data_IF_072878827399
#
_entry.id   IF_072878827399
#
_cell.length_a   1.000
_cell.length_b   1.000
_cell.length_c   1.000
_cell.angle_alpha   90.00
_cell.angle_beta   90.00
_cell.angle_gamma   90.00
#
_symmetry.space_group_name_H-M   'P 1'
#
loop_
_entity.id
_entity.type
_entity.pdbx_description
1 polymer ?
#
# COMPACT_ATOMS: atom_id res chain seq x y z
N UNK A 1 -17.79 14.50 -20.06
CA UNK A 1 -17.24 13.14 -21.22
C UNK A 1 -15.90 13.10 -20.33
N UNK A 2 -15.61 11.80 -18.71
CA UNK A 2 -14.43 11.97 -18.71
C UNK A 2 -13.12 11.61 -19.38
N UNK A 3 -11.89 12.47 -19.16
CA UNK A 3 -10.81 12.02 -19.77
C UNK A 3 -10.08 11.09 -18.97
N UNK A 4 -9.18 10.33 -20.36
CA UNK A 4 -8.28 9.25 -19.85
C UNK A 4 -7.17 9.77 -20.36
N UNK A 5 -6.06 9.92 -19.55
CA UNK A 5 -4.36 9.66 -19.72
C UNK A 5 -4.13 8.47 -19.95
N UNK A 6 -3.59 7.85 -20.76
CA UNK A 6 -2.76 6.97 -21.37
C UNK A 6 -1.26 7.83 -21.63
N UNK A 7 -0.09 6.91 -20.68
CA UNK A 7 0.75 7.61 -20.85
C UNK A 7 1.65 5.95 -21.28
N UNK A 8 2.11 6.03 -22.56
CA UNK A 8 2.78 4.93 -23.28
C UNK A 8 4.65 4.47 -22.80
N UNK A 9 4.83 3.64 -22.53
CA UNK A 9 6.53 3.58 -22.65
C UNK A 9 6.82 3.72 -21.33
N UNK A 10 8.26 3.79 -20.82
CA UNK A 10 8.95 3.76 -19.95
C UNK A 10 8.98 5.63 -19.60
N UNK A 11 8.95 6.03 -18.31
CA UNK A 11 9.24 7.63 -18.50
C UNK A 11 10.41 8.08 -17.54
N UNK A 12 11.21 8.02 -18.18
CA UNK A 12 12.67 8.16 -17.39
C UNK A 12 12.42 9.64 -17.08
N UNK A 13 12.69 9.78 -15.64
CA UNK A 13 12.10 11.12 -15.33
C UNK A 13 13.17 12.23 -15.22
N UNK A 14 14.78 11.72 -14.80
CA UNK A 14 15.97 12.15 -14.37
C UNK A 14 15.58 12.86 -13.15
N UNK A 15 15.38 12.96 -12.24
CA UNK A 15 14.94 13.85 -11.23
C UNK A 15 14.27 15.01 -11.41
N UNK A 16 13.33 15.22 -12.31
CA UNK A 16 12.41 15.58 -12.57
C UNK A 16 10.92 15.38 -11.99
N UNK A 17 9.95 16.06 -11.76
CA UNK A 17 8.88 15.66 -11.03
C UNK A 17 7.96 15.02 -12.18
N UNK A 18 6.89 14.43 -12.46
CA UNK A 18 6.05 13.46 -13.23
C UNK A 18 4.63 13.77 -12.34
N UNK A 19 3.63 14.61 -12.86
CA UNK A 19 2.88 15.31 -11.85
C UNK A 19 1.19 14.60 -13.04
N UNK A 20 0.72 13.99 -12.88
CA UNK A 20 -0.25 13.54 -13.43
C UNK A 20 -1.66 14.54 -12.32
N UNK A 21 -2.36 15.20 -12.97
CA UNK A 21 -3.05 15.78 -12.46
C UNK A 21 -4.47 16.17 -13.43
N UNK A 22 -5.88 15.78 -13.24
CA UNK A 22 -6.64 16.99 -13.64
C UNK A 22 -7.46 18.00 -13.33
N UNK A 23 -7.65 19.04 -14.01
CA UNK A 23 -7.64 20.40 -13.35
C UNK A 23 -9.67 20.87 -13.45
N UNK A 24 -10.46 20.01 -14.34
CA UNK A 24 -11.72 20.26 -14.23
C UNK A 24 -12.62 18.91 -14.07
N UNK A 25 -12.73 18.30 -12.73
CA UNK A 25 -13.51 17.00 -12.30
C UNK A 25 -12.61 16.15 -12.22
N UNK A 26 -13.03 15.07 -11.91
CA UNK A 26 -12.36 13.99 -11.81
C UNK A 26 -12.03 12.88 -13.34
N UNK A 27 -10.84 12.25 -13.26
CA UNK A 27 -10.11 11.87 -13.95
C UNK A 27 -11.11 10.72 -14.54
N UNK A 28 -11.43 10.16 -15.58
CA UNK A 28 -11.77 8.81 -15.69
C UNK A 28 -10.59 7.57 -15.56
N UNK A 29 -9.49 7.77 -15.75
CA UNK A 29 -8.13 7.24 -15.64
C UNK A 29 -7.19 8.39 -15.82
N UNK A 30 -5.90 7.68 -15.25
CA UNK A 30 -4.47 7.94 -15.44
C UNK A 30 -3.94 6.20 -15.40
N UNK A 31 -3.13 6.52 -16.76
CA UNK A 31 -2.47 4.94 -17.17
C UNK A 31 -1.48 4.96 -17.61
N UNK A 32 -0.33 4.27 -16.10
CA UNK A 32 0.57 4.20 -17.19
C UNK A 32 1.07 2.78 -17.28
N UNK A 33 1.66 2.75 -19.06
CA UNK A 33 1.85 1.41 -19.44
C UNK A 33 3.04 0.65 -19.35
N UNK A 34 4.39 1.69 -19.22
CA UNK A 34 5.94 1.44 -18.55
C UNK A 34 6.15 2.07 -17.22
N UNK A 35 7.53 1.54 -16.77
CA UNK A 35 7.92 2.37 -15.68
C UNK A 35 8.30 3.28 -15.59
N UNK A 36 7.70 4.18 -14.21
CA UNK A 36 8.57 5.26 -14.18
C UNK A 36 9.47 5.66 -13.29
N UNK A 37 10.99 5.94 -13.88
CA UNK A 37 12.23 5.95 -13.42
C UNK A 37 12.73 6.93 -12.62
N UNK A 38 13.61 6.99 -12.15
CA UNK A 38 14.40 8.26 -11.61
C UNK A 38 13.52 9.65 -11.30
N UNK A 39 12.24 9.69 -10.90
CA UNK A 39 11.67 10.64 -10.69
C UNK A 39 12.19 11.19 -9.56
N UNK A 40 11.87 13.17 -9.39
CA UNK A 40 11.78 13.58 -8.23
C UNK A 40 10.47 13.47 -7.27
N UNK A 41 9.23 13.49 -7.87
CA UNK A 41 8.13 13.64 -7.47
C UNK A 41 7.37 12.38 -8.42
N UNK A 42 7.17 11.90 -8.45
CA UNK A 42 5.52 10.93 -8.64
C UNK A 42 4.70 11.16 -7.85
N UNK A 43 3.04 11.99 -8.89
CA UNK A 43 1.82 12.63 -8.44
C UNK A 43 1.25 12.01 -9.13
N UNK A 44 -0.22 11.52 -8.59
CA UNK A 44 -1.37 11.42 -9.56
C UNK A 44 -2.16 11.61 -8.24
N UNK A 45 -3.19 12.65 -9.27
CA UNK A 45 -4.45 13.18 -8.45
C UNK A 45 -5.51 13.55 -9.74
N UNK A 46 -6.64 13.88 -9.45
CA UNK A 46 -7.69 14.24 -10.01
C UNK A 46 -8.21 15.94 -9.90
N UNK A 47 -8.12 16.47 -8.58
CA UNK A 47 -8.46 17.73 -7.80
C UNK A 47 -8.40 17.62 -6.45
N UNK A 48 -7.97 18.56 -5.59
CA UNK A 48 -7.97 18.27 -4.10
C UNK A 48 -9.07 17.95 -3.37
N UNK A 49 -10.34 18.24 -4.48
CA UNK A 49 -11.44 17.28 -4.21
C UNK A 49 -11.93 16.26 -4.73
N UNK A 50 -11.46 15.70 -5.36
CA UNK A 50 -12.11 14.06 -5.98
C UNK A 50 -10.63 13.53 -6.37
N UNK A 51 -10.84 12.61 -6.17
CA UNK A 51 -9.95 11.40 -6.52
C UNK A 51 -9.71 10.84 -8.31
N UNK A 52 -8.99 10.78 -8.71
CA UNK A 52 -9.11 9.81 -9.72
C UNK A 52 -9.82 9.09 -9.93
N UNK A 53 -11.02 8.58 -10.97
CA UNK A 53 -11.61 7.65 -10.76
C UNK A 53 -10.62 5.32 -10.61
N UNK A 54 -9.66 5.76 -11.77
CA UNK A 54 -8.48 5.01 -11.98
C UNK A 54 -7.38 5.41 -11.77
N UNK A 55 -6.52 4.99 -11.13
CA UNK A 55 -4.95 4.93 -11.16
C UNK A 55 -4.39 3.69 -10.94
N UNK A 56 -3.59 2.99 -12.33
CA UNK A 56 -3.20 2.30 -12.65
C UNK A 56 -1.38 2.78 -13.27
N UNK A 57 -0.32 1.91 -11.89
CA UNK A 57 0.86 2.28 -12.73
C UNK A 57 1.54 0.76 -12.34
N UNK A 58 2.91 0.39 -13.47
CA UNK A 58 3.75 -0.59 -13.24
C UNK A 58 4.50 -0.23 -11.69
N UNK A 59 5.74 -0.53 -11.99
CA UNK A 59 7.08 -0.12 -10.94
C UNK A 59 7.14 1.67 -10.83
N UNK A 60 7.45 1.98 -9.97
CA UNK A 60 7.84 3.78 -9.76
C UNK A 60 8.90 3.73 -9.05
N UNK A 61 9.95 4.25 -9.34
CA UNK A 61 11.15 4.68 -8.55
C UNK A 61 11.08 6.19 -8.73
N UNK A 62 10.81 6.95 -7.61
CA UNK A 62 10.52 8.02 -7.08
C UNK A 62 11.46 8.73 -5.93
N UNK A 63 11.85 10.12 -5.41
CA UNK A 63 12.17 10.71 -4.22
C UNK A 63 10.58 10.90 -3.35
N UNK A 64 9.78 10.75 -3.98
CA UNK A 64 8.74 10.47 -3.41
C UNK A 64 6.92 10.19 -4.26
N UNK A 65 6.01 9.20 -3.92
CA UNK A 65 5.29 8.62 -4.63
C UNK A 65 3.98 9.20 -3.82
N UNK A 66 2.84 9.40 -4.60
CA UNK A 66 1.16 9.76 -4.21
C UNK A 66 0.74 9.78 -5.29
N UNK A 67 0.26 8.73 -5.34
CA UNK A 67 -0.91 7.78 -5.66
C UNK A 67 -2.67 8.18 -5.68
N UNK A 68 -3.27 9.00 -5.70
CA UNK A 68 -4.78 9.12 -5.44
C UNK A 68 -5.67 9.29 -6.34
N UNK A 69 -6.69 7.86 -6.32
CA UNK A 69 -7.54 7.33 -7.41
C UNK A 69 -8.91 6.18 -6.41
N UNK A 70 -9.70 6.75 -6.72
CA UNK A 70 -11.06 6.14 -5.72
C UNK A 70 -10.00 4.28 -5.93
N UNK A 71 -10.30 3.61 -7.17
CA UNK A 71 -9.10 2.59 -7.42
C UNK A 71 -8.01 2.66 -7.73
N UNK A 72 -7.20 2.33 -7.31
CA UNK A 72 -5.75 2.22 -7.88
C UNK A 72 -5.07 0.92 -7.84
N UNK A 73 -4.61 0.58 -9.32
CA UNK A 73 -4.23 -0.31 -9.43
C UNK A 73 -2.71 -1.03 -9.46
N UNK A 74 -2.01 -1.54 -8.78
CA UNK A 74 -0.80 -1.47 -8.97
C UNK A 74 -0.43 -2.86 -9.56
N UNK A 75 0.76 -2.36 -10.48
CA UNK A 75 1.14 -3.67 -11.79
C UNK A 75 2.67 -3.94 -11.05
N UNK A 76 3.59 -3.38 -10.14
CA UNK A 76 4.72 -3.46 -9.64
C UNK A 76 5.12 -2.93 -8.45
N UNK A 77 6.47 -2.93 -8.04
CA UNK A 77 6.99 -2.10 -7.11
C UNK A 77 6.47 -0.42 -6.91
N UNK A 78 6.35 0.05 -5.41
CA UNK A 78 6.81 1.29 -5.61
C UNK A 78 8.39 1.55 -4.78
N UNK A 79 9.35 1.96 -4.88
CA UNK A 79 10.39 2.46 -4.64
C UNK A 79 10.20 3.85 -4.68
N UNK A 80 10.53 4.16 -3.26
CA UNK A 80 10.82 6.04 -2.67
C UNK A 80 11.48 5.67 -2.45
N UNK A 81 12.44 7.13 -2.03
CA UNK A 81 13.33 7.62 -1.06
C UNK A 81 12.98 8.51 0.28
N UNK A 82 11.30 8.82 -0.06
CA UNK A 82 11.04 9.03 1.53
C UNK A 82 9.71 8.31 1.75
N UNK A 83 8.68 9.36 0.58
CA UNK A 83 7.40 9.09 0.83
C UNK A 83 6.71 8.27 0.25
N UNK A 84 5.72 7.20 0.09
CA UNK A 84 5.04 6.54 -0.50
C UNK A 84 3.26 6.45 -0.14
N UNK A 85 2.44 7.10 -0.69
CA UNK A 85 1.23 7.63 -0.37
C UNK A 85 0.20 6.83 -1.16
N UNK A 86 -0.68 5.87 -0.99
CA UNK A 86 -1.42 5.50 -1.64
C UNK A 86 -2.92 5.55 -1.34
N UNK A 87 -4.24 6.73 -1.47
CA UNK A 87 -5.11 7.10 -1.20
C UNK A 87 -6.38 6.48 -2.25
N UNK A 88 -6.78 5.38 -1.88
CA UNK A 88 -7.51 4.21 -2.76
C UNK A 88 -7.67 3.14 -2.09
N UNK A 89 -9.33 2.29 -2.77
CA UNK A 89 -9.32 0.91 -2.85
C UNK A 89 -8.16 0.72 -3.51
N UNK A 90 -6.85 -0.23 -3.78
CA UNK A 90 -5.81 -1.08 -4.21
C UNK A 90 -5.93 -2.14 -4.55
N UNK A 91 -5.97 -2.41 -5.89
CA UNK A 91 -5.87 -3.92 -6.32
C UNK A 91 -4.68 -4.30 -6.26
N UNK A 92 -3.70 -5.43 -5.82
CA UNK A 92 -2.68 -5.84 -6.48
C UNK A 92 -2.61 -6.95 -7.89
N UNK A 93 -2.16 -6.47 -8.80
CA UNK A 93 -1.88 -7.43 -10.09
C UNK A 93 -0.83 -8.39 -10.22
N UNK A 94 0.24 -8.15 -9.30
CA UNK A 94 1.42 -8.81 -9.05
C UNK A 94 1.78 -8.96 -7.87
N UNK A 95 2.80 -9.30 -7.24
CA UNK A 95 3.46 -9.01 -5.94
C UNK A 95 3.79 -7.86 -5.86
N UNK A 96 3.60 -7.15 -4.90
CA UNK A 96 4.54 -5.26 -4.67
C UNK A 96 5.16 -5.41 -3.36
N UNK A 97 5.85 -4.84 -3.85
CA UNK A 97 7.02 -4.50 -2.44
C UNK A 97 7.03 -2.41 -2.83
N UNK A 98 6.61 -2.04 -1.27
CA UNK A 98 6.47 -0.52 -1.62
C UNK A 98 7.87 -1.00 -0.32
N UNK A 99 9.06 0.63 -0.82
CA UNK A 99 10.37 0.26 0.27
C UNK A 99 10.10 1.73 -0.10
N UNK A 100 10.89 2.31 1.20
CA UNK A 100 10.38 4.01 1.40
C UNK A 100 12.07 4.10 1.50
N UNK A 101 13.19 5.20 1.89
CA UNK A 101 14.42 5.78 2.37
C UNK A 101 14.72 4.80 3.50
N UNK A 102 13.87 4.69 4.06
CA UNK A 102 14.01 4.05 5.81
C UNK A 102 14.79 5.19 6.49
N UNK A 103 14.64 6.33 6.46
CA UNK A 103 15.07 7.30 7.45
C UNK A 103 13.44 7.62 8.65
N UNK A 104 13.97 7.91 9.96
CA UNK A 104 12.89 8.34 10.94
C UNK A 104 11.81 9.49 10.42
N UNK A 105 11.64 9.98 8.93
CA UNK A 105 11.16 11.29 8.50
C UNK A 105 9.83 10.11 7.63
N UNK A 106 10.59 9.30 6.61
CA UNK A 106 9.94 8.63 5.97
C UNK A 106 8.59 8.06 5.91
N UNK A 107 7.56 7.82 4.85
CA UNK A 107 6.17 6.63 5.49
C UNK A 107 6.06 5.62 4.21
N UNK A 108 5.80 5.29 4.70
CA UNK A 108 4.65 4.27 3.87
C UNK A 108 3.32 4.19 4.66
N UNK A 109 2.08 4.88 4.01
CA UNK A 109 0.96 4.97 3.81
C UNK A 109 -0.25 4.72 2.66
N UNK A 110 -0.81 3.39 3.00
CA UNK A 110 -1.88 3.32 2.23
C UNK A 110 -3.43 3.27 2.86
N UNK A 111 -3.91 3.89 2.33
CA UNK A 111 -5.47 4.55 2.55
C UNK A 111 -6.92 3.94 1.87
N UNK A 112 -7.45 3.38 2.57
CA UNK A 112 -8.31 2.41 1.43
C UNK A 112 -7.93 0.99 1.41
N UNK A 113 -9.20 0.01 1.47
CA UNK A 113 -9.26 -1.23 1.12
C UNK A 113 -8.36 -2.07 0.44
N UNK A 114 -7.64 -3.04 0.57
CA UNK A 114 -6.17 -3.49 -0.41
C UNK A 114 -6.36 -4.92 -0.64
N UNK A 115 -6.73 -5.14 -1.99
CA UNK A 115 -6.91 -6.74 -2.13
C UNK A 115 -6.32 -7.24 -3.47
N UNK A 116 -5.92 -8.75 -3.58
CA UNK A 116 -5.26 -9.07 -4.78
C UNK A 116 -6.32 -8.75 -5.39
N UNK A 117 -5.80 -9.26 -6.80
CA UNK A 117 -6.39 -9.30 -8.15
C UNK A 117 -7.11 -10.46 -8.57
N UNK A 118 -7.84 -10.52 -9.10
CA UNK A 118 -8.98 -11.28 -9.64
C UNK A 118 -8.50 -13.04 -9.60
N UNK A 119 -7.15 -12.98 -9.53
CA UNK A 119 -6.73 -14.43 -9.67
C UNK A 119 -6.06 -14.81 -8.52
N UNK A 120 -6.05 -13.78 -7.42
CA UNK A 120 -5.56 -14.35 -5.78
C UNK A 120 -4.36 -14.62 -6.17
N UNK A 121 -3.22 -14.70 -4.74
CA UNK A 121 -2.38 -14.91 -4.71
C UNK A 121 -1.38 -13.95 -4.32
N UNK A 122 -1.40 -12.98 -4.71
CA UNK A 122 -0.64 -11.96 -4.58
C UNK A 122 -0.52 -11.32 -3.38
N UNK A 123 0.75 -11.16 -2.81
CA UNK A 123 1.88 -10.63 -2.13
C UNK A 123 2.03 -9.28 -1.90
N UNK A 124 2.03 -8.34 -0.63
CA UNK A 124 2.09 -7.17 -0.37
C UNK A 124 3.14 -7.55 0.64
N UNK A 125 4.49 -6.16 0.58
CA UNK A 125 5.85 -6.26 1.21
C UNK A 125 5.27 -4.85 1.64
N UNK A 126 5.87 -4.10 2.51
CA UNK A 126 6.01 -2.96 3.02
C UNK A 126 7.28 -2.97 4.02
N UNK A 127 8.38 -2.18 3.26
CA UNK A 127 9.28 -1.93 3.83
C UNK A 127 10.10 -0.42 4.17
N UNK A 128 9.86 -0.10 5.44
CA UNK A 128 10.14 1.40 5.98
C UNK A 128 11.15 1.30 6.32
N UNK A 129 11.91 0.55 7.22
CA UNK A 129 13.33 0.38 8.16
C UNK A 129 12.94 1.24 9.13
N UNK A 130 13.56 2.17 9.30
CA UNK A 130 13.11 3.17 10.49
C UNK A 130 11.91 4.18 10.43
N UNK A 131 11.17 4.12 9.34
CA UNK A 131 10.01 5.17 9.08
C UNK A 131 8.76 4.77 9.43
N UNK A 132 7.75 5.38 9.41
CA UNK A 132 6.55 4.93 9.47
C UNK A 132 5.73 4.14 8.78
N UNK A 133 4.96 3.20 9.18
CA UNK A 133 3.52 2.55 8.20
C UNK A 133 2.66 2.41 8.80
N UNK A 134 1.56 3.02 7.95
CA UNK A 134 0.22 3.40 8.12
C UNK A 134 -0.29 2.50 6.76
N UNK A 135 -1.10 1.55 7.63
CA UNK A 135 -2.08 0.75 6.48
C UNK A 135 -3.57 0.73 7.53
N UNK A 136 -4.46 1.86 6.27
CA UNK A 136 -5.61 2.23 7.32
C UNK A 136 -6.53 1.98 6.05
N UNK A 137 -7.76 1.21 6.34
CA UNK A 137 -8.52 0.06 5.42
C UNK A 137 -8.76 -1.37 5.56
N UNK A 138 -9.23 -2.37 5.06
CA UNK A 138 -9.45 -3.70 5.32
C UNK A 138 -8.35 -4.29 4.17
N UNK A 139 -7.57 -5.40 4.33
CA UNK A 139 -6.52 -6.06 3.74
C UNK A 139 -6.79 -7.09 3.19
N UNK A 140 -7.57 -7.74 1.89
CA UNK A 140 -7.77 -9.30 1.78
C UNK A 140 -9.20 -9.59 1.80
N UNK A 141 -10.11 -8.97 2.02
CA UNK A 141 -11.40 -8.94 2.86
C UNK A 141 -12.44 -9.38 1.11
N UNK A 142 -11.94 -8.73 0.46
CA UNK A 142 -13.02 -9.23 -1.54
C UNK A 142 -11.88 -10.25 -2.02
N UNK A 143 -10.52 -10.19 -1.89
CA UNK A 143 -9.71 -11.03 -2.72
C UNK A 143 -8.34 -11.25 -1.32
N UNK A 144 -8.72 -12.47 -1.05
CA UNK A 144 -7.45 -12.43 0.39
C UNK A 144 -6.16 -12.65 -0.49
N UNK A 145 -5.02 -11.46 0.10
CA UNK A 145 -3.41 -11.51 -0.10
C UNK A 145 -2.75 -13.10 0.14
N UNK A 146 -1.93 -13.64 -0.70
CA UNK A 146 -0.87 -14.53 -0.52
C UNK A 146 -0.36 -14.40 1.08
N UNK A 147 0.52 -13.20 1.37
CA UNK A 147 1.51 -12.78 2.28
C UNK A 147 1.23 -11.42 2.12
N UNK A 148 1.04 -10.75 3.88
CA UNK A 148 1.63 -9.67 4.19
C UNK A 148 2.69 -9.53 5.12
N UNK A 149 3.61 -8.53 4.36
CA UNK A 149 4.51 -8.00 5.13
C UNK A 149 4.72 -6.98 5.61
N UNK A 150 4.93 -6.49 6.80
CA UNK A 150 5.63 -5.29 6.97
C UNK A 150 6.63 -4.94 7.87
N UNK A 151 8.35 -4.23 7.43
CA UNK A 151 8.99 -4.58 8.20
C UNK A 151 9.36 -2.94 8.59
N UNK A 152 8.89 -2.08 9.75
CA UNK A 152 9.62 -0.80 10.37
C UNK A 152 9.89 -1.39 12.00
N UNK A 153 11.12 -0.24 12.12
CA UNK A 153 11.91 -0.06 13.62
C UNK A 153 10.35 1.34 13.99
N UNK A 154 9.82 1.45 13.49
CA UNK A 154 8.89 2.87 13.96
C UNK A 154 7.70 2.70 14.60
N UNK A 155 7.14 3.81 15.03
CA UNK A 155 5.77 3.51 15.54
C UNK A 155 4.95 3.15 14.43
N UNK A 156 4.34 2.32 14.27
CA UNK A 156 3.04 1.95 12.98
C UNK A 156 1.93 1.78 13.02
N UNK A 157 1.11 2.12 12.75
CA UNK A 157 -0.81 1.82 12.79
C UNK A 157 -1.20 1.50 11.82
N UNK A 158 -2.11 0.33 11.93
CA UNK A 158 -2.64 -0.65 11.75
C UNK A 158 -4.37 -0.52 12.17
N UNK A 159 -5.01 -0.31 11.26
CA UNK A 159 -6.53 0.11 11.19
C UNK A 159 -7.24 -0.61 10.31
N UNK A 160 -7.14 -1.80 10.22
CA UNK A 160 -7.55 -2.92 9.24
C UNK A 160 -7.58 -4.19 9.78
N UNK A 161 -9.10 -4.67 9.38
CA UNK A 161 -9.00 -6.11 8.99
C UNK A 161 -8.38 -6.75 8.19
N UNK A 162 -7.14 -7.50 8.55
CA UNK A 162 -6.77 -8.58 7.60
C UNK A 162 -6.74 -9.99 7.51
N UNK A 163 -6.84 -10.55 6.36
CA UNK A 163 -7.24 -11.93 5.65
C UNK A 163 -6.06 -12.00 4.70
N UNK A 164 -5.07 -13.17 4.96
CA UNK A 164 -4.45 -13.85 4.46
C UNK A 164 -4.34 -15.13 4.04
N UNK A 165 -3.78 -15.65 2.56
CA UNK A 165 -4.12 -16.77 3.02
C UNK A 165 -3.06 -17.92 3.03
N UNK A 166 -1.49 -17.02 3.24
CA UNK A 166 -0.12 -17.80 3.74
C UNK A 166 0.11 -17.23 4.89
N UNK A 167 0.96 -16.31 4.95
CA UNK A 167 1.98 -15.62 6.42
C UNK A 167 1.55 -13.98 5.98
N UNK A 168 1.45 -13.79 7.76
CA UNK A 168 1.19 -12.19 7.98
C UNK A 168 2.24 -12.68 8.56
N UNK A 169 3.21 -11.75 8.01
CA UNK A 169 4.51 -10.95 8.94
C UNK A 169 4.86 -9.63 9.46
N UNK A 170 4.67 -9.37 10.60
CA UNK A 170 5.02 -8.08 11.60
C UNK A 170 6.33 -7.59 11.73
N UNK A 171 7.17 -6.88 11.71
CA UNK A 171 8.47 -6.49 12.63
C UNK A 171 8.64 -4.87 12.94
N UNK A 172 7.71 -4.70 13.95
CA UNK A 172 7.87 -3.63 14.69
C UNK A 172 8.20 -3.21 15.44
N UNK A 173 9.22 -2.12 15.24
CA UNK A 173 9.98 -1.39 16.74
C UNK A 173 8.77 -1.11 17.78
N UNK A 174 7.33 -0.62 17.42
CA UNK A 174 6.18 -0.48 17.97
C UNK A 174 5.03 -0.41 17.07
N UNK A 175 4.36 -0.78 17.80
CA UNK A 175 2.77 -1.28 17.03
C UNK A 175 1.28 -0.38 17.64
N UNK A 176 0.66 0.35 17.39
CA UNK A 176 -0.88 0.42 17.62
C UNK A 176 -1.66 -0.91 16.53
N UNK A 177 -1.82 -1.72 16.93
CA UNK A 177 -2.95 -2.75 16.46
C UNK A 177 -4.18 -1.81 16.69
N UNK A 178 -5.36 -1.40 15.63
CA UNK A 178 -6.81 -0.64 15.97
C UNK A 178 -7.42 -2.26 15.02
N UNK A 179 -8.29 -2.88 15.69
CA UNK A 179 -8.81 -3.85 14.81
C UNK A 179 -10.34 -3.03 15.76
N UNK A 180 -10.91 -2.70 14.18
CA UNK A 180 -12.20 -2.48 14.25
C UNK A 180 -13.06 -3.79 14.82
N UNK A 181 -14.17 -3.21 16.13
CA UNK A 181 -15.23 -3.96 16.32
C UNK A 181 -14.96 -5.49 15.63
N UNK A 182 -15.19 -6.83 16.12
CA UNK A 182 -15.93 -8.08 16.05
C UNK A 182 -15.06 -9.05 14.93
N UNK A 183 -13.34 -8.40 14.51
CA UNK A 183 -12.94 -9.21 13.45
C UNK A 183 -11.11 -9.63 14.05
N UNK A 184 -10.84 -10.08 12.91
CA UNK A 184 -9.47 -11.25 13.00
C UNK A 184 -8.76 -10.78 12.34
N UNK A 185 -7.36 -11.16 12.27
CA UNK A 185 -6.22 -11.32 11.84
C UNK A 185 -6.16 -13.27 11.21
N UNK A 186 -6.66 -13.15 10.20
CA UNK A 186 -6.75 -14.59 9.84
C UNK A 186 -5.66 -14.79 8.49
N UNK A 187 -4.60 -16.12 9.84
CA UNK A 187 -3.53 -16.51 8.58
C UNK A 187 -4.01 -17.99 8.18
N UNK A 188 -4.00 -18.25 7.07
CA UNK A 188 -3.87 -19.72 7.05
C UNK A 188 -2.86 -20.33 7.38
N UNK A 189 -1.48 -20.46 7.39
CA UNK A 189 0.12 -20.70 7.87
C UNK A 189 0.60 -20.08 8.84
N UNK A 190 0.64 -19.18 9.09
CA UNK A 190 1.56 -18.33 10.08
C UNK A 190 1.45 -16.58 10.57
N UNK A 191 1.17 -16.55 11.44
CA UNK A 191 1.02 -14.86 11.97
C UNK A 191 2.26 -15.12 12.78
N UNK A 192 3.33 -13.70 12.62
CA UNK A 192 4.56 -13.43 13.47
C UNK A 192 3.82 -12.11 13.42
N UNK A 193 3.69 -11.47 15.11
CA UNK A 193 3.99 -10.38 15.18
C UNK A 193 5.41 -10.25 16.23
N UNK A 194 6.33 -9.46 16.20
CA UNK A 194 7.35 -9.22 16.39
C UNK A 194 7.02 -7.44 16.90
N UNK A 195 7.22 -7.09 18.29
CA UNK A 195 6.66 -5.55 18.52
C UNK A 195 7.84 -5.54 20.33
N UNK A 196 8.63 -4.19 19.90
CA UNK A 196 8.96 -3.55 20.90
C UNK A 196 8.34 -3.04 22.38
N UNK A 197 8.35 -2.35 22.99
CA UNK A 197 7.75 -1.46 24.29
C UNK A 197 6.41 -1.15 24.17
N UNK A 198 5.49 -1.42 23.00
CA UNK A 198 4.51 -1.01 23.15
C UNK A 198 3.15 -2.03 23.37
N UNK A 199 3.62 -3.46 23.75
CA UNK A 199 2.31 -4.19 23.87
C UNK A 199 1.35 -4.45 22.91
N UNK A 200 1.33 -5.73 22.68
CA UNK A 200 -0.35 -6.12 21.62
C UNK A 200 -1.61 -5.64 22.18
N UNK A 201 -2.79 -5.03 21.36
CA UNK A 201 -3.94 -4.87 21.59
C UNK A 201 -4.40 -5.33 21.22
N UNK A 202 -5.24 -6.74 20.48
CA UNK A 202 -6.47 -7.20 19.91
C UNK A 202 -5.97 -8.71 19.39
N UNK A 203 -6.42 -9.42 18.84
CA UNK A 203 -6.85 -11.07 18.43
C UNK A 203 -5.98 -11.17 17.39
N UNK A 204 -5.49 -12.38 17.51
CA UNK A 204 -5.07 -12.81 15.68
C UNK A 204 -5.65 -14.36 15.85
N UNK A 205 -5.83 -14.89 14.65
CA UNK A 205 -6.36 -16.26 14.56
C UNK A 205 -5.37 -16.49 13.67
N UNK A 206 -5.00 -17.86 13.90
CA UNK A 206 -3.93 -18.45 12.89
C UNK A 206 -4.19 -19.79 12.35
N UNK A 207 -4.66 -20.39 11.41
CA UNK A 207 -5.07 -21.49 11.31
C UNK A 207 -6.67 -21.79 11.83
N UNK A 208 -7.23 -21.29 12.34
CA UNK A 208 -8.36 -20.92 12.75
C UNK A 208 -8.58 -21.09 14.39
N UNK A 209 -6.93 -20.73 15.01
CA UNK A 209 -6.95 -21.34 16.72
C UNK A 209 -6.71 -19.44 16.80
N UNK A 210 -7.65 -19.08 17.99
CA UNK A 210 -7.73 -17.60 18.55
C UNK A 210 -6.39 -17.44 19.55
N UNK A 211 -5.76 -16.97 19.49
CA UNK A 211 -4.21 -16.55 20.23
C UNK A 211 -4.72 -15.12 20.38
N UNK A 212 -4.80 -14.98 21.74
CA UNK A 212 -4.85 -13.56 23.02
C UNK A 212 -3.68 -13.11 22.66
N UNK A 213 -3.30 -12.09 22.22
CA UNK A 213 -2.47 -11.27 22.67
C UNK A 213 -2.42 -10.42 23.55
#
# INVERSE_FOLDING_TARGET
>A
GGHLLHVDGTVAANEHNVITRSFNGAAEGILFSGPVTNAGYFYVDSNRANLAANVSVPTVDAAAIILRGSNVELYGDLISRSLIQVVGNTTLHHDVAMTSGGETRDLIQLIGDVNAGTEGGQSLSMDANLARVYLIGNVGMTTPLETLTVRSLSNNVISANIQVTDTFEWFSGTCQLIVPQGRIISAGHRATLTYGSGGVKGRVLVGGVEVSV
#
